data_IF_300523427381
#
_entry.id   IF_300523427381
#
_cell.length_a   1.000
_cell.length_b   1.000
_cell.length_c   1.000
_cell.angle_alpha   90.00
_cell.angle_beta   90.00
_cell.angle_gamma   90.00
#
_symmetry.space_group_name_H-M   'P 1'
#
loop_
_entity.id
_entity.type
_entity.pdbx_description
1 polymer ?
#
# COMPACT_ATOMS: atom_id res chain seq x y z
N UNK A 1 35.48 -54.68 25.75
CA UNK A 1 34.30 -54.85 25.29
C UNK A 1 33.75 -53.37 25.04
N UNK A 2 34.10 -52.65 24.11
CA UNK A 2 33.81 -51.37 23.87
C UNK A 2 32.71 -50.77 23.20
N UNK A 3 31.34 -49.72 24.15
CA UNK A 3 29.73 -49.91 23.77
C UNK A 3 30.54 -48.56 22.10
N UNK A 4 30.39 -48.59 21.37
CA UNK A 4 30.14 -47.14 20.44
C UNK A 4 28.68 -46.65 20.22
N UNK A 5 28.78 -45.23 21.12
CA UNK A 5 27.83 -44.57 21.22
C UNK A 5 27.57 -43.76 19.46
N UNK A 6 26.56 -44.27 19.16
CA UNK A 6 26.07 -43.22 17.99
C UNK A 6 25.15 -42.38 18.36
N UNK A 7 26.31 -41.02 18.46
CA UNK A 7 25.41 -39.61 18.35
C UNK A 7 24.73 -39.40 16.80
N UNK A 8 23.46 -39.75 16.90
CA UNK A 8 22.55 -38.94 16.11
C UNK A 8 22.21 -37.55 15.82
N UNK A 9 23.28 -36.89 15.00
CA UNK A 9 22.86 -35.42 14.82
C UNK A 9 21.92 -34.75 14.15
N UNK A 10 21.01 -34.58 14.44
CA UNK A 10 19.59 -33.94 14.61
C UNK A 10 20.11 -32.07 14.06
N UNK A 11 20.62 -32.45 12.68
CA UNK A 11 20.37 -31.18 12.02
C UNK A 11 18.95 -30.58 11.96
N UNK A 12 19.04 -29.61 12.17
CA UNK A 12 17.16 -28.66 12.24
C UNK A 12 17.28 -28.33 10.89
N UNK A 13 16.75 -28.98 9.70
CA UNK A 13 16.80 -28.48 8.48
C UNK A 13 16.16 -26.86 8.48
N UNK A 14 16.84 -25.35 8.68
CA UNK A 14 16.48 -24.43 8.59
C UNK A 14 15.83 -24.11 7.46
N UNK A 15 14.61 -24.56 7.12
CA UNK A 15 13.86 -24.01 5.95
C UNK A 15 14.07 -22.52 5.53
N UNK A 16 15.43 -21.89 5.34
CA UNK A 16 15.19 -20.28 4.98
C UNK A 16 14.51 -20.26 3.50
N UNK A 17 13.11 -20.43 3.71
CA UNK A 17 12.31 -19.93 2.87
C UNK A 17 12.83 -18.54 2.15
N UNK A 18 13.92 -18.70 1.32
CA UNK A 18 14.31 -17.44 0.26
C UNK A 18 12.78 -17.76 -0.74
N UNK A 19 11.66 -16.72 -0.55
CA UNK A 19 10.64 -16.45 -1.02
C UNK A 19 11.15 -15.93 -2.76
N UNK A 20 11.38 -16.96 -3.62
CA UNK A 20 11.71 -17.19 -5.19
C UNK A 20 10.42 -15.94 -5.91
N UNK A 21 10.79 -15.00 -6.27
CA UNK A 21 9.67 -14.64 -6.83
C UNK A 21 8.48 -14.87 -7.94
N UNK A 22 9.21 -15.70 -8.84
CA UNK A 22 8.35 -17.00 -9.81
C UNK A 22 8.00 -18.00 -9.14
N UNK A 23 8.34 -18.50 -7.98
CA UNK A 23 7.37 -19.52 -7.09
C UNK A 23 6.44 -18.79 -6.48
N UNK A 24 6.19 -17.62 -6.55
CA UNK A 24 5.07 -16.91 -5.53
C UNK A 24 4.26 -16.89 -6.85
N UNK A 25 4.29 -17.25 -7.85
CA UNK A 25 3.68 -16.57 -8.96
C UNK A 25 3.11 -18.17 -9.43
N UNK A 26 3.66 -18.92 -9.03
CA UNK A 26 3.56 -20.82 -9.50
C UNK A 26 2.07 -21.00 -8.37
N UNK A 27 2.91 -20.49 -7.09
CA UNK A 27 1.67 -20.89 -5.93
C UNK A 27 0.33 -19.87 -5.41
N UNK A 28 0.52 -18.79 -6.96
CA UNK A 28 -0.85 -18.15 -6.70
C UNK A 28 -2.31 -18.84 -6.73
N UNK A 29 -3.02 -18.15 -6.09
CA UNK A 29 -4.49 -19.16 -5.77
C UNK A 29 -5.10 -19.32 -7.34
N UNK A 30 -5.34 -17.94 -8.26
CA UNK A 30 -5.45 -16.80 -9.36
C UNK A 30 -4.33 -16.69 -9.94
N UNK A 31 -4.56 -17.22 -11.67
CA UNK A 31 -3.29 -16.39 -12.70
C UNK A 31 -4.34 -15.65 -13.61
N UNK A 32 -3.96 -14.68 -13.92
CA UNK A 32 -4.77 -13.43 -14.43
C UNK A 32 -3.95 -13.65 -15.93
N UNK A 33 -4.39 -14.41 -17.12
CA UNK A 33 -3.52 -13.51 -18.44
C UNK A 33 -3.99 -13.07 -18.73
N UNK A 34 -2.85 -11.75 -19.35
CA UNK A 34 -3.20 -10.33 -20.27
C UNK A 34 -2.76 -11.03 -21.64
N UNK A 35 -3.17 -10.65 -22.21
CA UNK A 35 -2.91 -10.55 -24.17
C UNK A 35 -2.58 -9.13 -24.35
N UNK A 36 -1.05 -8.58 -23.89
CA UNK A 36 -1.44 -6.93 -24.18
C UNK A 36 -1.46 -6.91 -26.10
N UNK A 37 -1.82 -7.60 -27.08
CA UNK A 37 -2.03 -7.20 -28.20
C UNK A 37 -3.58 -7.20 -28.57
N UNK A 38 -4.30 -7.49 -27.43
CA UNK A 38 -5.40 -7.74 -27.50
C UNK A 38 -5.97 -6.07 -26.41
N UNK A 39 -5.18 -5.11 -26.26
CA UNK A 39 -5.06 -4.34 -25.45
C UNK A 39 -5.86 -3.54 -26.54
N UNK A 40 -7.50 -3.39 -25.84
CA UNK A 40 -8.23 -1.90 -26.49
C UNK A 40 -8.32 -0.88 -25.89
N UNK A 41 -8.41 0.17 -25.94
CA UNK A 41 -8.75 1.60 -25.76
C UNK A 41 -10.07 1.35 -24.55
N UNK A 42 -10.16 1.34 -23.33
CA UNK A 42 -11.04 1.43 -22.69
C UNK A 42 -12.09 2.56 -22.81
N UNK A 43 -13.42 1.86 -23.07
CA UNK A 43 -14.13 2.96 -23.36
C UNK A 43 -15.49 3.04 -21.82
N UNK A 44 -15.30 4.34 -21.12
CA UNK A 44 -15.47 4.58 -20.49
C UNK A 44 -16.68 3.90 -19.83
N UNK A 45 -17.92 4.51 -20.61
CA UNK A 45 -19.38 3.97 -20.48
C UNK A 45 -19.54 2.06 -20.36
N UNK A 46 -18.58 1.53 -20.81
CA UNK A 46 -18.64 0.38 -20.78
C UNK A 46 -18.49 -0.41 -19.46
N UNK A 47 -17.92 0.14 -18.67
CA UNK A 47 -17.83 -0.15 -17.06
C UNK A 47 -18.04 1.11 -16.30
N UNK A 48 -18.98 2.18 -16.54
CA UNK A 48 -19.74 3.22 -15.62
C UNK A 48 -20.74 3.68 -15.81
N UNK A 49 -21.79 3.50 -15.23
CA UNK A 49 -22.83 3.67 -15.42
C UNK A 49 -23.39 5.31 -15.62
N UNK A 50 -22.37 5.97 -14.53
CA UNK A 50 -22.89 7.25 -13.98
C UNK A 50 -21.81 8.23 -13.34
N UNK A 51 -20.70 9.46 -13.54
CA UNK A 51 -20.05 9.97 -13.21
C UNK A 51 -20.36 11.30 -13.01
N UNK A 52 -20.10 11.61 -11.31
CA UNK A 52 -20.71 12.61 -10.46
C UNK A 52 -19.64 13.44 -10.70
N UNK A 53 -19.57 15.00 -10.33
CA UNK A 53 -18.58 15.53 -10.12
C UNK A 53 -18.91 16.13 -8.81
N UNK A 54 -18.15 16.02 -7.68
CA UNK A 54 -18.40 16.86 -6.88
C UNK A 54 -17.39 18.15 -5.99
N UNK A 55 -17.84 19.49 -6.76
CA UNK A 55 -17.04 20.66 -6.36
C UNK A 55 -16.92 20.68 -4.76
N UNK A 56 -15.50 20.75 -4.73
CA UNK A 56 -15.29 21.35 -3.31
C UNK A 56 -15.12 22.33 -3.03
N UNK A 57 -15.48 22.88 -1.91
CA UNK A 57 -15.54 24.53 -1.40
C UNK A 57 -14.46 25.04 -1.23
N UNK A 58 -13.90 26.28 -1.92
CA UNK A 58 -12.69 26.50 -1.54
C UNK A 58 -12.16 27.74 -0.93
N UNK A 59 -11.68 27.59 0.28
CA UNK A 59 -11.51 28.65 0.78
C UNK A 59 -10.14 28.89 1.59
N UNK A 60 -9.52 30.05 1.91
CA UNK A 60 -8.36 30.03 2.98
C UNK A 60 -8.31 28.48 3.43
N UNK A 61 -8.80 28.43 4.51
CA UNK A 61 -8.99 27.04 5.24
C UNK A 61 -9.33 25.53 4.60
N UNK A 62 -9.88 25.46 2.93
CA UNK A 62 -9.97 24.44 2.79
C UNK A 62 -9.26 24.56 1.31
N UNK A 63 -7.95 25.09 1.31
CA UNK A 63 -7.21 25.27 0.17
C UNK A 63 -6.25 23.86 -0.09
N UNK A 64 -6.62 22.76 -0.98
CA UNK A 64 -5.66 21.65 -1.20
C UNK A 64 -4.61 22.11 -1.97
N UNK A 65 -3.36 21.41 -1.78
CA UNK A 65 -2.12 21.31 -2.39
C UNK A 65 -1.89 20.27 -3.19
N UNK A 66 -2.01 19.07 -2.51
CA UNK A 66 -1.63 17.44 -2.98
C UNK A 66 -2.33 16.96 -2.40
N UNK A 67 -3.06 15.76 -2.72
CA UNK A 67 -4.20 14.85 -2.27
C UNK A 67 -3.08 13.28 -1.98
N UNK A 68 -2.18 12.96 -1.14
CA UNK A 68 -1.91 12.18 -0.55
C UNK A 68 -2.69 10.80 0.08
N UNK A 69 -4.00 11.05 0.26
CA UNK A 69 -4.74 9.95 0.91
C UNK A 69 -6.09 10.57 0.80
N UNK A 70 -7.19 9.87 0.28
CA UNK A 70 -8.75 9.77 0.34
C UNK A 70 -9.16 8.52 0.90
N UNK A 71 -10.50 9.48 1.67
CA UNK A 71 -11.35 8.33 2.50
C UNK A 71 -12.53 8.86 2.30
N UNK A 72 -13.78 7.46 2.29
CA UNK A 72 -14.96 8.27 2.35
C UNK A 72 -15.69 7.50 3.09
N UNK A 73 -16.60 7.41 4.15
CA UNK A 73 -16.85 7.49 5.55
C UNK A 73 -18.11 8.17 5.43
N UNK A 74 -19.29 7.34 5.89
CA UNK A 74 -20.26 8.22 6.46
C UNK A 74 -20.50 9.63 5.74
N UNK A 75 -20.60 9.33 4.14
CA UNK A 75 -20.98 10.35 3.51
C UNK A 75 -20.02 11.77 3.90
N UNK A 76 -18.97 11.49 4.67
CA UNK A 76 -17.96 12.18 4.96
C UNK A 76 -16.45 11.94 4.00
N UNK A 77 -16.37 12.97 2.79
CA UNK A 77 -14.62 13.15 2.42
C UNK A 77 -13.87 13.44 3.45
N UNK A 78 -12.84 12.67 3.58
CA UNK A 78 -11.74 12.56 4.75
C UNK A 78 -10.33 13.16 2.91
N UNK A 79 -9.76 14.22 3.28
CA UNK A 79 -8.59 14.96 2.21
C UNK A 79 -7.01 14.60 3.15
N UNK A 80 -5.92 13.85 3.03
CA UNK A 80 -5.20 14.12 3.70
C UNK A 80 -4.22 15.08 2.57
N UNK A 81 -3.79 15.88 3.06
CA UNK A 81 -3.22 17.02 2.16
C UNK A 81 -1.79 17.21 2.16
N UNK A 82 -1.28 16.44 1.34
CA UNK A 82 0.48 16.63 1.71
C UNK A 82 1.22 16.28 2.36
N UNK A 83 0.32 15.12 3.45
CA UNK A 83 1.38 14.91 4.76
C UNK A 83 1.04 15.94 5.55
N UNK A 84 0.29 16.62 5.60
CA UNK A 84 0.28 17.78 6.44
C UNK A 84 -0.53 18.26 7.44
N UNK A 85 -2.26 17.88 6.92
CA UNK A 85 -3.34 17.84 7.25
C UNK A 85 -4.36 17.13 7.11
N UNK A 86 -5.34 17.37 7.57
CA UNK A 86 -6.74 16.46 6.68
C UNK A 86 -7.66 17.08 6.84
N UNK A 87 -8.19 17.29 5.83
CA UNK A 87 -9.26 18.18 5.22
C UNK A 87 -10.81 17.42 5.05
N UNK A 88 -12.03 17.88 6.13
CA UNK A 88 -13.12 17.00 5.83
C UNK A 88 -14.28 18.21 4.93
N UNK A 89 -14.88 17.11 3.68
CA UNK A 89 -16.54 17.69 3.49
C UNK A 89 -17.32 17.10 3.53
N UNK A 90 -18.57 17.36 3.33
CA UNK A 90 -19.93 16.65 3.19
C UNK A 90 -19.57 16.14 1.72
N UNK A 91 -20.93 15.20 1.59
CA UNK A 91 -21.42 14.36 0.31
C UNK A 91 -21.47 15.90 -0.70
N UNK A 92 -21.37 16.93 -0.67
CA UNK A 92 -21.91 18.26 -1.45
C UNK A 92 -20.52 18.73 -1.60
N UNK A 93 -19.59 18.23 -1.19
CA UNK A 93 -18.71 18.97 -1.23
C UNK A 93 -18.15 20.48 -0.58
N UNK A 94 -19.07 20.74 0.75
CA UNK A 94 -19.23 21.40 2.00
C UNK A 94 -18.09 21.27 2.76
N UNK A 95 -16.90 22.53 2.87
CA UNK A 95 -15.70 22.24 3.89
C UNK A 95 -16.59 22.44 5.42
N UNK A 96 -16.28 21.08 5.85
CA UNK A 96 -16.86 20.58 7.22
C UNK A 96 -15.30 21.16 7.90
N UNK A 97 -14.18 20.45 7.97
CA UNK A 97 -13.20 21.01 8.98
C UNK A 97 -11.94 20.44 8.74
N UNK A 98 -10.99 21.21 9.28
CA UNK A 98 -9.64 20.72 9.12
C UNK A 98 -8.45 20.74 10.32
N UNK A 99 -7.40 19.54 9.92
CA UNK A 99 -6.78 19.67 11.20
C UNK A 99 -5.40 20.53 11.32
N UNK A 100 -5.42 21.33 10.32
CA UNK A 100 -4.80 22.15 10.26
C UNK A 100 -3.58 23.64 11.41
N UNK A 101 -5.27 23.66 12.71
CA UNK A 101 -4.35 24.53 13.53
C UNK A 101 -4.12 23.35 14.13
N UNK A 102 -3.75 21.73 14.24
CA UNK A 102 -3.61 20.90 15.26
C UNK A 102 -2.13 20.57 14.63
N UNK A 103 -1.64 21.37 13.72
CA UNK A 103 -0.20 20.74 13.46
C UNK A 103 0.66 21.99 14.16
N UNK A 104 2.10 21.08 14.90
CA UNK A 104 2.88 21.84 15.84
C UNK A 104 3.61 21.13 16.62
N UNK A 105 4.00 21.78 17.40
CA UNK A 105 5.14 21.14 18.73
C UNK A 105 4.23 21.21 19.93
N UNK A 106 3.11 21.45 20.64
CA UNK A 106 2.61 21.64 21.46
C UNK A 106 1.94 20.46 21.51
N UNK A 107 1.34 19.73 23.15
CA UNK A 107 0.91 18.80 23.60
C UNK A 107 0.18 17.82 22.96
N UNK A 108 -1.09 18.37 22.24
CA UNK A 108 -2.30 18.16 21.71
C UNK A 108 -1.71 18.25 20.11
N UNK A 109 -0.82 18.39 19.69
CA UNK A 109 -0.38 18.78 18.06
C UNK A 109 0.48 17.51 17.66
N UNK A 110 0.14 16.92 16.16
CA UNK A 110 0.83 16.72 15.44
C UNK A 110 2.19 17.14 14.51
N UNK A 111 2.81 17.02 14.39
CA UNK A 111 3.63 17.27 12.86
C UNK A 111 3.43 17.11 11.90
N UNK A 112 3.35 15.65 11.25
CA UNK A 112 3.03 15.05 10.13
C UNK A 112 2.09 13.60 10.08
N UNK A 113 1.20 13.96 9.68
CA UNK A 113 -0.05 12.85 8.52
C UNK A 113 0.52 12.05 7.79
N UNK A 114 1.55 10.95 8.25
CA UNK A 114 2.18 9.77 7.24
C UNK A 114 0.97 9.07 6.29
N UNK A 115 -0.07 8.88 7.38
CA UNK A 115 -1.50 8.15 7.41
C UNK A 115 -2.30 8.64 8.01
N UNK A 116 -3.63 8.14 7.98
CA UNK A 116 -5.02 8.37 8.32
C UNK A 116 -5.30 6.87 8.08
N UNK A 117 -6.66 6.73 9.32
CA UNK A 117 -7.63 6.06 9.78
C UNK A 117 -8.99 6.69 10.20
N UNK A 118 -9.88 6.47 9.94
CA UNK A 118 -11.04 6.41 9.71
C UNK A 118 -12.01 5.84 11.06
N UNK A 119 -11.99 5.52 12.29
CA UNK A 119 -12.18 4.40 13.44
C UNK A 119 -13.58 4.38 12.90
N UNK A 120 -14.31 2.98 13.65
CA UNK A 120 -15.33 2.77 13.64
C UNK A 120 -16.44 4.07 14.77
N UNK A 121 -15.75 4.27 15.32
CA UNK A 121 -16.45 5.17 16.08
C UNK A 121 -16.76 6.38 15.25
N UNK A 122 -15.50 6.90 14.10
CA UNK A 122 -16.21 8.39 13.23
C UNK A 122 -15.02 8.97 13.53
N UNK A 123 -14.00 8.48 14.35
CA UNK A 123 -13.05 9.15 15.20
C UNK A 123 -11.90 9.37 13.97
N UNK A 124 -10.76 10.36 13.95
CA UNK A 124 -9.99 9.82 12.95
C UNK A 124 -8.50 10.15 13.63
N UNK A 125 -7.55 8.47 13.00
CA UNK A 125 -6.96 8.56 13.69
C UNK A 125 -5.36 8.75 12.73
N UNK A 126 -4.71 9.85 13.42
CA UNK A 126 -3.26 9.96 12.66
C UNK A 126 -2.42 9.57 13.19
N UNK A 127 -1.59 8.90 11.66
CA UNK A 127 0.29 8.09 12.26
C UNK A 127 0.91 9.00 12.08
N UNK A 128 1.79 9.60 12.85
CA UNK A 128 2.34 10.68 13.12
C UNK A 128 3.79 9.92 13.07
N UNK A 129 4.65 9.84 11.91
CA UNK A 129 5.91 9.25 12.31
C UNK A 129 7.46 9.65 13.03
N UNK A 130 6.81 10.91 12.82
CA UNK A 130 8.13 11.95 12.92
C UNK A 130 8.32 12.22 14.65
N UNK A 131 6.65 12.22 15.63
CA UNK A 131 6.68 12.29 16.88
C UNK A 131 6.38 11.13 17.21
N UNK A 132 6.71 10.20 16.27
CA UNK A 132 6.40 8.55 17.22
C UNK A 132 4.96 8.00 17.67
N UNK A 133 4.28 8.63 17.02
CA UNK A 133 2.49 8.68 17.78
C UNK A 133 1.82 8.23 17.21
N UNK A 134 0.48 7.54 17.51
CA UNK A 134 -0.70 7.87 16.99
C UNK A 134 -1.28 8.75 17.74
N UNK A 135 -2.19 9.77 16.96
CA UNK A 135 -2.96 10.88 17.48
C UNK A 135 -4.35 10.29 17.60
N UNK A 136 -5.68 10.62 17.96
CA UNK A 136 -7.04 10.48 18.11
C UNK A 136 -7.71 11.78 18.13
N UNK A 137 -8.55 12.21 17.14
CA UNK A 137 -9.24 13.38 16.98
C UNK A 137 -10.51 12.74 16.79
N UNK A 138 -11.75 13.33 17.52
CA UNK A 138 -12.94 12.84 16.72
C UNK A 138 -13.55 13.98 15.87
N UNK A 139 -14.70 13.52 15.40
CA UNK A 139 -15.15 13.54 13.94
C UNK A 139 -15.04 15.69 13.74
N UNK A 140 -15.14 16.36 15.07
CA UNK A 140 -14.98 17.36 14.72
C UNK A 140 -13.53 17.94 14.43
N UNK A 141 -12.59 16.71 14.71
CA UNK A 141 -11.13 17.15 14.89
C UNK A 141 -10.33 17.75 15.98
N UNK A 142 -11.49 17.89 16.78
CA UNK A 142 -10.80 17.54 18.24
C UNK A 142 -10.14 16.83 19.20
N UNK A 143 -8.99 16.99 19.40
CA UNK A 143 -7.80 16.27 20.41
C UNK A 143 -8.80 15.06 21.24
N UNK A 144 -8.86 13.71 21.12
CA UNK A 144 -9.17 12.58 22.31
C UNK A 144 -8.07 12.26 23.05
N UNK A 145 -6.99 11.74 22.54
CA UNK A 145 -6.19 10.83 22.51
C UNK A 145 -4.75 10.68 21.81
N UNK A 146 -3.91 10.57 22.50
CA UNK A 146 -2.55 10.03 21.78
C UNK A 146 -1.58 8.90 22.79
N UNK A 147 -1.48 7.90 21.69
CA UNK A 147 -0.22 6.94 22.78
C UNK A 147 0.78 7.31 21.21
N UNK A 148 2.09 6.63 22.57
CA UNK A 148 3.55 6.20 21.58
C UNK A 148 3.89 5.42 21.07
N UNK A 149 4.74 5.15 20.17
CA UNK A 149 5.04 4.22 19.55
C UNK A 149 5.92 3.54 19.16
N UNK A 150 6.32 2.05 19.56
CA UNK A 150 7.88 1.57 20.31
C UNK A 150 8.78 1.81 18.82
N UNK A 151 9.61 2.05 19.46
CA UNK A 151 11.22 2.33 18.14
C UNK A 151 11.02 1.51 16.89
N UNK A 152 11.00 -0.02 16.91
CA UNK A 152 10.83 -1.16 16.00
C UNK A 152 9.66 -1.14 15.21
N UNK A 153 8.42 0.08 15.41
CA UNK A 153 7.49 0.61 14.61
C UNK A 153 8.53 0.98 13.46
N UNK A 154 9.35 2.30 13.26
CA UNK A 154 10.07 2.56 12.77
C UNK A 154 10.78 1.96 12.09
N UNK A 155 11.07 2.62 11.17
CA UNK A 155 10.60 3.41 9.50
C UNK A 155 9.68 2.78 9.45
N UNK A 156 8.05 3.80 9.33
CA UNK A 156 7.29 3.74 8.36
C UNK A 156 6.87 4.73 7.26
N UNK A 157 6.76 4.11 6.25
CA UNK A 157 5.49 4.83 5.00
C UNK A 157 4.34 4.75 5.18
N UNK A 158 3.78 3.56 5.68
CA UNK A 158 2.38 3.85 5.38
C UNK A 158 1.76 3.41 6.84
N UNK A 159 0.48 3.46 7.43
CA UNK A 159 -0.18 2.82 8.46
C UNK A 159 -1.37 1.89 7.81
N UNK A 160 -2.13 1.65 8.32
CA UNK A 160 -3.19 0.64 8.25
C UNK A 160 -4.06 -0.02 9.29
N UNK A 161 -5.16 0.50 10.00
CA UNK A 161 -5.59 0.15 10.96
C UNK A 161 -6.79 -1.36 10.42
N UNK A 162 -6.72 -2.47 10.65
CA UNK A 162 -7.17 -3.48 10.66
C UNK A 162 -8.49 -4.50 11.48
N UNK A 163 -8.29 -3.91 13.07
CA UNK A 163 -9.01 -3.91 13.62
C UNK A 163 -9.23 -3.03 14.80
N UNK A 164 -9.40 -3.13 15.96
CA UNK A 164 -9.19 -2.36 17.08
C UNK A 164 -7.99 -2.23 18.07
N UNK A 165 -7.33 -3.38 17.85
CA UNK A 165 -6.41 -4.20 18.12
C UNK A 165 -5.15 -3.78 17.27
N UNK A 166 -5.40 -3.97 16.10
CA UNK A 166 -4.42 -4.61 15.19
C UNK A 166 -4.01 -3.58 13.89
N UNK A 167 -2.74 -3.23 13.80
CA UNK A 167 -2.45 -2.13 12.56
C UNK A 167 -1.33 -3.27 11.57
N UNK A 168 -1.32 -2.57 10.60
CA UNK A 168 -0.60 -3.18 9.60
C UNK A 168 0.51 -1.74 9.12
N UNK A 169 1.49 -1.70 9.47
CA UNK A 169 2.73 -0.95 9.43
C UNK A 169 3.92 -1.28 8.47
N UNK A 170 3.71 -0.37 6.94
CA UNK A 170 4.30 -0.35 5.87
C UNK A 170 5.66 0.39 6.39
N UNK A 171 6.87 -0.56 5.88
CA UNK A 171 8.05 0.46 5.24
C UNK A 171 8.70 -0.53 3.78
N UNK A 172 9.71 -0.09 3.63
CA UNK A 172 10.30 -0.02 1.96
C UNK A 172 10.56 -1.57 2.41
N UNK A 173 11.10 -2.21 3.55
CA UNK A 173 11.85 -3.52 3.92
C UNK A 173 10.72 -4.20 4.76
N UNK A 174 9.59 -3.98 5.05
CA UNK A 174 9.05 -4.79 5.56
C UNK A 174 7.56 -4.42 5.78
N UNK A 175 6.74 -5.54 6.39
CA UNK A 175 5.48 -5.71 6.97
C UNK A 175 5.27 -5.54 8.32
N UNK A 176 4.97 -4.94 9.41
CA UNK A 176 5.09 -5.26 10.84
C UNK A 176 3.22 -4.87 11.14
N UNK A 177 3.15 -6.15 11.86
CA UNK A 177 1.79 -6.24 12.29
C UNK A 177 1.88 -6.33 14.21
N UNK A 178 1.37 -4.66 14.20
CA UNK A 178 1.29 -4.16 15.35
C UNK A 178 0.24 -4.13 16.26
N UNK A 179 0.15 -4.13 17.63
CA UNK A 179 -0.97 -4.35 18.84
C UNK A 179 -0.52 -3.27 19.27
N UNK A 180 -1.90 -2.17 19.47
CA UNK A 180 -2.42 -1.03 20.06
C UNK A 180 -2.36 -1.19 21.46
N UNK A 181 -2.82 -2.60 21.81
CA UNK A 181 -3.31 -3.45 23.19
C UNK A 181 -2.10 -3.77 23.33
N UNK A 182 -1.24 -4.44 23.10
CA UNK A 182 0.22 -4.77 23.71
C UNK A 182 1.61 -3.86 23.78
N UNK A 183 0.90 -2.49 23.09
CA UNK A 183 2.33 -1.50 22.61
C UNK A 183 3.68 -2.23 21.73
N UNK A 184 3.18 -3.08 21.18
CA UNK A 184 4.71 -3.82 20.23
C UNK A 184 4.38 -4.67 18.93
N UNK A 185 5.42 -4.71 18.56
CA UNK A 185 5.01 -5.54 17.24
C UNK A 185 5.10 -6.77 17.50
N UNK A 186 3.91 -7.48 16.80
CA UNK A 186 3.16 -9.02 17.24
C UNK A 186 4.61 -10.04 16.39
N UNK A 187 4.57 -9.27 14.61
CA UNK A 187 5.16 -10.12 13.21
C UNK A 187 5.50 -9.26 12.32
N UNK A 188 6.82 -9.20 12.40
CA UNK A 188 7.25 -9.05 11.12
C UNK A 188 7.95 -9.27 10.07
N UNK A 189 7.50 -8.96 8.92
CA UNK A 189 7.72 -9.83 7.33
C UNK A 189 7.96 -8.48 6.36
N UNK A 190 9.79 -9.60 6.15
CA UNK A 190 11.03 -8.78 5.86
C UNK A 190 10.00 -8.91 4.54
N UNK A 191 10.50 -8.03 3.44
CA UNK A 191 9.70 -8.04 2.10
C UNK A 191 11.37 -7.98 1.25
N UNK A 192 11.13 -8.72 0.07
CA UNK A 192 12.44 -8.74 -1.02
C UNK A 192 12.46 -7.51 -1.30
N UNK A 193 14.02 -7.22 -1.46
CA UNK A 193 14.55 -6.01 -2.24
C UNK A 193 16.07 -6.74 -3.19
N UNK A 194 15.61 -5.76 -4.43
CA UNK A 194 16.41 -6.23 -5.67
C UNK A 194 16.86 -5.07 -5.63
N UNK A 195 18.68 -5.19 -5.37
CA UNK A 195 19.33 -3.94 -5.91
C UNK A 195 19.20 -3.73 -7.46
N UNK A 196 19.28 -2.56 -7.86
CA UNK A 196 19.28 -1.73 -8.99
C UNK A 196 18.04 -1.62 -9.21
N UNK A 197 16.83 -1.86 -8.66
CA UNK A 197 15.46 -1.69 -9.38
C UNK A 197 14.97 -0.79 -8.91
N UNK A 198 14.45 0.37 -9.33
CA UNK A 198 13.69 1.78 -8.46
C UNK A 198 12.62 1.09 -7.62
N UNK A 199 12.34 1.62 -6.92
CA UNK A 199 11.06 1.64 -6.50
C UNK A 199 10.07 2.44 -7.07
N UNK A 200 9.22 1.47 -7.63
CA UNK A 200 8.39 1.82 -8.72
C UNK A 200 6.81 2.71 -8.46
N UNK A 201 6.69 2.17 -7.20
CA UNK A 201 5.52 2.62 -6.47
C UNK A 201 5.75 3.54 -5.35
N UNK A 202 5.16 4.93 -5.76
CA UNK A 202 4.91 6.12 -4.80
C UNK A 202 4.26 6.09 -3.98
N UNK A 203 2.74 5.13 -3.99
CA UNK A 203 1.80 4.54 -3.30
C UNK A 203 1.85 3.49 -1.82
N UNK A 204 1.12 3.41 -0.82
CA UNK A 204 0.95 2.15 -0.64
C UNK A 204 0.41 0.65 -1.25
N UNK A 205 1.58 -0.22 -0.65
CA UNK A 205 1.22 -1.64 -1.21
C UNK A 205 -0.18 -2.33 -0.63
N UNK A 206 -0.31 -1.49 0.58
CA UNK A 206 -1.45 -2.25 1.34
C UNK A 206 -2.77 -1.08 0.82
N UNK A 207 -3.81 -2.13 0.39
CA UNK A 207 -5.16 -2.34 -0.20
C UNK A 207 -6.19 -2.27 0.83
N UNK A 208 -6.93 -2.04 1.51
CA UNK A 208 -8.12 -2.87 1.67
C UNK A 208 -9.74 -2.57 1.02
N UNK A 209 -10.26 -3.81 0.48
CA UNK A 209 -10.89 -3.37 -0.14
C UNK A 209 -12.13 -4.97 0.00
N UNK A 210 -13.27 -3.94 0.21
CA UNK A 210 -14.39 -5.01 1.16
C UNK A 210 -13.80 -5.08 2.33
N UNK A 211 -13.63 -6.29 3.15
CA UNK A 211 -13.60 -6.92 4.43
C UNK A 211 -11.85 -7.57 4.37
N UNK A 212 -11.49 -7.44 2.82
CA UNK A 212 -10.09 -7.96 2.74
C UNK A 212 -8.52 -7.30 2.57
N UNK A 213 -7.88 -7.52 3.22
CA UNK A 213 -6.29 -6.90 2.80
C UNK A 213 -5.57 -7.46 1.57
N UNK A 214 -5.15 -6.62 1.16
CA UNK A 214 -4.14 -6.67 0.09
C UNK A 214 -3.07 -6.51 0.01
N UNK A 215 -1.96 -7.09 -0.41
CA UNK A 215 -0.71 -5.96 -0.46
C UNK A 215 0.05 -6.49 -1.77
N UNK A 216 0.47 -5.57 -2.13
CA UNK A 216 1.47 -5.37 -3.90
C UNK A 216 3.05 -4.92 -3.61
N UNK A 217 3.82 -5.67 -4.08
CA UNK A 217 5.05 -5.70 -3.23
C UNK A 217 5.72 -3.85 -4.37
N UNK A 218 6.73 -3.30 -3.73
CA UNK A 218 6.76 -1.95 -4.66
C UNK A 218 7.69 -2.44 -5.80
N UNK A 219 8.13 -3.61 -5.69
CA UNK A 219 9.07 -3.79 -6.95
C UNK A 219 8.29 -4.48 -8.23
N UNK A 220 8.84 -4.67 -9.36
CA UNK A 220 7.98 -4.90 -10.47
C UNK A 220 7.50 -6.72 -10.16
N UNK A 221 6.35 -6.92 -9.80
CA UNK A 221 6.46 -7.83 -9.20
C UNK A 221 5.14 -8.25 -9.43
N UNK A 222 4.86 -8.97 -10.24
CA UNK A 222 3.37 -9.91 -10.84
C UNK A 222 2.27 -10.31 -9.81
N UNK A 223 2.48 -10.66 -8.64
CA UNK A 223 1.83 -11.04 -7.66
C UNK A 223 1.67 -10.33 -6.90
N UNK A 224 -0.40 -10.01 -6.45
CA UNK A 224 -0.95 -9.95 -5.48
C UNK A 224 -1.12 -10.83 -4.81
N UNK A 225 -0.74 -9.96 -3.08
CA UNK A 225 -1.04 -10.98 -1.98
C UNK A 225 -1.76 -10.34 -1.19
N UNK A 226 -2.99 -11.36 -0.62
CA UNK A 226 -3.75 -11.67 0.38
C UNK A 226 -3.16 -11.33 1.71
N UNK A 227 -3.35 -10.78 2.83
CA UNK A 227 -3.01 -10.39 4.02
C UNK A 227 -4.06 -11.54 5.66
N UNK A 228 -3.25 -12.24 5.49
CA UNK A 228 -3.99 -13.08 6.55
C UNK A 228 -3.56 -12.41 7.82
N UNK A 229 -4.59 -11.90 8.63
CA UNK A 229 -4.61 -11.08 9.97
C UNK A 229 -4.20 -12.13 10.47
N UNK A 230 -5.24 -13.04 10.90
CA UNK A 230 -5.07 -14.28 11.94
C UNK A 230 -3.75 -15.31 11.79
N UNK A 231 -3.14 -14.94 10.73
CA UNK A 231 -1.63 -15.99 10.61
C UNK A 231 -0.67 -15.05 10.49
N UNK A 232 -0.79 -13.25 10.43
CA UNK A 232 0.28 -12.77 10.21
C UNK A 232 1.32 -12.91 8.74
N UNK A 233 0.42 -13.17 8.01
CA UNK A 233 1.05 -13.48 6.81
C UNK A 233 0.77 -13.35 5.45
N UNK A 234 1.71 -13.42 4.26
CA UNK A 234 1.43 -12.71 2.99
C UNK A 234 0.85 -14.26 2.38
N UNK A 235 0.06 -14.29 1.52
CA UNK A 235 -0.03 -15.13 1.00
C UNK A 235 -0.50 -15.03 -0.81
N UNK A 236 0.11 -15.53 -1.55
CA UNK A 236 0.06 -15.50 -3.30
C UNK A 236 -1.32 -15.42 -3.31
N UNK A 237 -1.86 -14.45 -4.08
CA UNK A 237 -3.02 -14.41 -4.01
C UNK A 237 -3.69 -14.31 -5.60
N UNK A 238 -3.20 -13.49 -6.64
CA UNK A 238 -3.13 -13.38 -7.91
C UNK A 238 -1.94 -13.04 -8.75
N UNK A 239 -1.81 -14.12 -9.54
CA UNK A 239 -0.75 -13.85 -10.05
C UNK A 239 -0.95 -13.10 -11.65
N UNK A 240 -0.59 -11.88 -11.96
CA UNK A 240 -0.02 -11.30 -13.57
C UNK A 240 0.44 -12.09 -13.99
N UNK A 241 -0.16 -12.33 -15.55
CA UNK A 241 1.00 -12.93 -16.48
C UNK A 241 0.85 -12.10 -18.17
N UNK A 242 1.67 -11.56 -18.10
CA UNK A 242 1.78 -10.94 -19.19
C UNK A 242 2.37 -11.23 -20.34
N UNK A 243 2.77 -12.93 -20.37
CA UNK A 243 3.09 -13.73 -21.07
C UNK A 243 4.51 -13.28 -21.80
N UNK A 244 5.51 -12.94 -22.90
CA UNK A 244 6.92 -12.64 -22.83
C UNK A 244 6.96 -11.42 -22.48
N UNK A 245 6.24 -10.73 -22.09
CA UNK A 245 6.09 -9.34 -21.63
C UNK A 245 6.47 -9.15 -19.97
N UNK A 246 6.52 -10.51 -19.39
CA UNK A 246 7.14 -11.04 -17.94
C UNK A 246 8.49 -10.51 -17.16
N UNK A 247 8.21 -9.41 -16.06
CA UNK A 247 9.68 -9.75 -15.73
C UNK A 247 10.41 -10.52 -14.99
N UNK A 248 12.00 -11.17 -15.85
CA UNK A 248 12.48 -12.16 -14.90
C UNK A 248 12.96 -11.54 -14.16
N UNK A 249 12.82 -11.21 -12.53
CA UNK A 249 13.58 -10.79 -11.89
C UNK A 249 14.91 -11.32 -11.41
N UNK A 250 15.17 -12.50 -11.93
CA UNK A 250 16.66 -13.51 -11.13
C UNK A 250 17.16 -13.18 -12.98
N UNK A 251 17.23 -13.26 -13.73
CA UNK A 251 18.25 -12.36 -14.83
C UNK A 251 18.70 -10.73 -15.12
N UNK A 252 18.04 -10.30 -13.92
CA UNK A 252 18.47 -8.78 -14.22
C UNK A 252 19.56 -8.31 -14.74
N UNK A 253 20.36 -7.86 -15.58
CA UNK A 253 21.50 -7.70 -15.00
C UNK A 253 21.59 -6.21 -14.24
N UNK A 254 22.80 -5.86 -14.08
CA UNK A 254 23.31 -5.15 -12.91
C UNK A 254 23.04 -3.14 -13.34
N UNK A 255 23.08 -3.44 -14.79
CA UNK A 255 22.80 -2.15 -14.97
C UNK A 255 21.84 -2.14 -15.90
N UNK A 256 20.43 -1.71 -16.01
CA UNK A 256 19.02 -1.58 -16.97
C UNK A 256 19.11 -0.42 -17.68
N UNK A 257 19.21 -0.83 -18.90
CA UNK A 257 19.40 0.18 -20.12
C UNK A 257 17.73 0.63 -20.15
N UNK A 258 17.86 1.94 -20.80
CA UNK A 258 16.65 2.16 -20.96
C UNK A 258 15.41 1.42 -21.66
N UNK A 259 16.13 0.75 -23.13
CA UNK A 259 15.39 -0.77 -23.85
C UNK A 259 14.96 -1.53 -22.96
N UNK A 260 15.56 -2.12 -22.11
CA UNK A 260 14.81 -3.04 -21.30
C UNK A 260 13.49 -2.25 -20.73
N UNK A 261 13.67 -1.60 -19.62
CA UNK A 261 11.94 -0.99 -19.43
C UNK A 261 10.59 -0.42 -20.38
N UNK A 262 11.78 -0.77 -21.74
CA UNK A 262 10.37 -0.54 -23.08
C UNK A 262 9.70 -2.28 -23.32
N UNK A 263 9.95 -3.08 -22.93
CA UNK A 263 10.01 -4.52 -23.35
C UNK A 263 9.29 -5.13 -21.86
N UNK A 264 9.24 -4.51 -20.63
CA UNK A 264 8.43 -5.21 -20.06
C UNK A 264 7.64 -4.81 -19.01
N UNK A 265 6.04 -4.97 -18.50
CA UNK A 265 5.40 -4.44 -17.19
C UNK A 265 6.51 -4.41 -16.13
N UNK A 266 6.49 -3.15 -16.15
CA UNK A 266 7.61 -2.71 -15.06
C UNK A 266 6.57 -2.61 -13.89
N UNK A 267 5.29 -1.89 -13.39
CA UNK A 267 5.06 -2.10 -12.06
C UNK A 267 3.24 -2.50 -12.70
N UNK A 268 2.77 -2.14 -11.43
CA UNK A 268 0.92 -2.83 -11.16
C UNK A 268 0.52 -1.82 -10.29
N UNK A 269 0.22 -0.77 -10.58
CA UNK A 269 0.24 0.43 -9.63
C UNK A 269 -1.07 0.54 -8.60
N UNK A 270 -1.97 -0.06 -9.11
CA UNK A 270 -3.29 -0.22 -8.53
C UNK A 270 -4.13 -1.56 -8.65
N UNK A 271 -5.06 -2.39 -8.09
CA UNK A 271 -5.49 -2.99 -8.10
C UNK A 271 -7.02 -2.69 -6.93
N UNK A 272 -8.08 -2.77 -7.85
CA UNK A 272 -9.35 -2.06 -7.07
C UNK A 272 -10.49 -3.62 -7.47
N UNK A 273 -11.70 -3.55 -6.68
CA UNK A 273 -12.79 -4.26 -7.25
C UNK A 273 -13.76 -3.04 -7.34
N UNK A 274 -14.58 -2.91 -8.68
CA UNK A 274 -15.24 -2.86 -8.93
C UNK A 274 -16.26 -3.08 -9.50
N UNK A 275 -17.69 -3.30 -8.97
CA UNK A 275 -18.88 -4.66 -9.27
C UNK A 275 -18.27 -5.84 -9.23
N UNK A 276 -17.82 -6.21 -8.19
CA UNK A 276 -16.98 -7.56 -7.98
C UNK A 276 -15.87 -7.75 -9.07
N UNK A 277 -15.35 -6.44 -9.70
CA UNK A 277 -14.48 -7.30 -11.32
C UNK A 277 -13.01 -6.88 -10.98
N UNK A 278 -11.86 -7.52 -10.79
CA UNK A 278 -10.66 -6.71 -10.53
C UNK A 278 -9.97 -5.94 -11.53
N UNK A 279 -10.03 -4.76 -10.90
CA UNK A 279 -9.22 -4.07 -11.86
C UNK A 279 -7.94 -3.52 -11.36
N UNK A 280 -7.24 -3.52 -12.59
CA UNK A 280 -5.67 -3.35 -12.25
C UNK A 280 -5.21 -2.45 -13.16
N UNK A 281 -3.93 -1.66 -12.94
CA UNK A 281 -3.54 -0.68 -13.56
C UNK A 281 -1.94 -0.63 -13.76
N UNK A 282 -1.19 -0.89 -14.56
CA UNK A 282 -0.24 -1.38 -15.03
C UNK A 282 0.62 -0.24 -15.74
N UNK A 283 1.61 -0.27 -15.73
CA UNK A 283 2.74 0.69 -16.22
C UNK A 283 4.01 0.42 -17.33
N UNK A 284 3.55 0.50 -18.64
CA UNK A 284 4.64 0.02 -19.09
C UNK A 284 5.49 1.20 -20.12
N UNK A 285 6.50 1.24 -19.83
CA UNK A 285 7.49 2.00 -20.86
C UNK A 285 7.62 2.09 -22.34
N UNK A 286 6.98 2.55 -22.81
CA UNK A 286 6.34 2.31 -24.05
C UNK A 286 7.85 3.76 -24.85
N UNK A 287 8.00 2.89 -25.82
CA UNK A 287 9.36 4.27 -26.07
C UNK A 287 8.66 5.34 -27.04
N UNK A 288 9.17 6.54 -26.53
CA UNK A 288 8.64 7.64 -26.82
C UNK A 288 8.88 8.10 -28.76
N UNK A 289 9.43 7.26 -28.72
CA UNK A 289 10.07 7.28 -30.44
C UNK A 289 9.81 7.88 -31.68
N UNK A 290 8.01 6.79 -30.88
CA UNK A 290 7.15 6.84 -32.15
C UNK A 290 5.88 8.26 -32.67
N UNK A 291 6.70 9.30 -31.33
CA UNK A 291 5.94 10.22 -31.96
C UNK A 291 6.76 11.25 -32.55
N UNK A 292 6.95 10.78 -34.30
CA UNK A 292 7.57 11.62 -34.39
C UNK A 292 6.91 11.79 -35.83
N UNK A 293 7.11 13.03 -36.55
CA UNK A 293 6.98 13.90 -37.74
C UNK A 293 5.95 14.21 -38.01
N UNK A 294 5.56 15.42 -37.68
CA UNK A 294 4.31 16.43 -38.93
C UNK A 294 5.22 15.89 -40.40
N UNK A 295 4.26 15.46 -41.15
CA UNK A 295 4.95 15.48 -42.48
C UNK A 295 3.91 16.98 -42.93
#
# INVERSE_FOLDING_TARGET
>A
MLRKLKVLLFIPLLFVATACCDRGAEMAKYTIHFDLRKAVKMNLPEFVDSIFVIPLATNDSSLIKNVVGLSFVDSIFYINDNQTNILSFDSKGNFLCSTGKLRGSGPNEYFACIAFNILENGNCEIFDGLKHRLWEYDSNLNYVSSSELPEDVLPASNFLRVSKDICIIEDVNSLKFYSSKEGRVLKMISLPQKKGLPSITRNSGLKKLNDEIYYSLRTPERILFKVDIEKMSLQPYYAFDFGQHNLNLRELPNELPLSFYQNYVMANDGVAFVADKLVSSTMQMLSLIHISEPT
#
